data_IF_133629331539
#
_entry.id   IF_133629331539
#
_cell.length_a   1.000
_cell.length_b   1.000
_cell.length_c   1.000
_cell.angle_alpha   90.00
_cell.angle_beta   90.00
_cell.angle_gamma   90.00
#
_symmetry.space_group_name_H-M   'P 1'
#
loop_
_entity.id
_entity.type
_entity.pdbx_description
1 polymer ?
#
# COMPACT_ATOMS: atom_id res chain seq x y z
N UNK A 1 -8.66 10.29 16.15
CA UNK A 1 -8.50 10.51 14.72
C UNK A 1 -9.24 8.77 14.16
N UNK A 2 -10.24 8.82 13.38
CA UNK A 2 -10.32 8.08 12.30
C UNK A 2 -10.05 7.22 11.17
N UNK A 3 -9.26 6.11 11.21
CA UNK A 3 -8.43 5.39 10.59
C UNK A 3 -9.21 4.98 9.39
N UNK A 4 -9.07 5.06 7.54
CA UNK A 4 -9.73 4.50 6.89
C UNK A 4 -8.56 3.77 5.84
N UNK A 5 -9.08 2.09 5.65
CA UNK A 5 -8.00 1.55 5.16
C UNK A 5 -8.66 0.68 3.69
N UNK A 6 -7.98 0.92 2.42
CA UNK A 6 -8.91 0.10 1.14
C UNK A 6 -8.54 -1.55 1.60
N UNK A 7 -9.40 -2.40 1.59
CA UNK A 7 -8.83 -4.19 1.81
C UNK A 7 -7.95 -3.86 0.48
N UNK A 8 -7.90 -3.59 -0.48
CA UNK A 8 -6.93 -3.72 -1.40
C UNK A 8 -5.44 -4.08 -1.16
N UNK A 9 -5.11 -3.26 -0.11
CA UNK A 9 -3.43 -2.87 0.46
C UNK A 9 -3.44 -4.22 0.73
N UNK A 10 -4.48 -5.41 1.88
CA UNK A 10 -3.84 -6.50 2.56
C UNK A 10 -3.24 -6.61 3.65
N UNK A 11 -3.06 -5.73 3.87
CA UNK A 11 -2.35 -4.91 5.42
C UNK A 11 -2.94 -5.91 6.35
N UNK A 12 -1.95 -6.83 7.70
CA UNK A 12 -2.32 -7.37 8.48
C UNK A 12 -3.34 -7.38 9.28
N UNK A 13 -3.69 -8.25 9.24
CA UNK A 13 -5.43 -8.18 9.97
C UNK A 13 -5.23 -7.57 11.82
N UNK A 14 -4.16 -8.23 12.20
CA UNK A 14 -4.02 -7.42 13.95
C UNK A 14 -3.48 -6.25 14.12
N UNK A 15 -3.42 -5.52 12.87
CA UNK A 15 -2.39 -4.33 12.87
C UNK A 15 -4.13 -3.35 12.40
N UNK A 16 -4.93 -4.16 12.35
CA UNK A 16 -6.61 -3.22 12.04
C UNK A 16 -8.02 -3.28 12.59
N UNK A 17 -7.21 -3.58 13.94
CA UNK A 17 -8.33 -3.57 14.78
C UNK A 17 -8.86 -1.84 15.39
N UNK A 18 -9.98 -1.45 15.27
CA UNK A 18 -10.58 -0.32 15.18
C UNK A 18 -10.37 0.31 14.16
N UNK A 19 -10.07 -0.13 13.13
CA UNK A 19 -9.75 0.65 11.65
C UNK A 19 -11.04 -0.09 10.80
N UNK A 20 -11.72 1.54 9.94
CA UNK A 20 -12.41 1.16 8.84
C UNK A 20 -11.79 0.40 7.65
N UNK A 21 -12.18 -0.70 7.24
CA UNK A 21 -11.95 -1.29 5.95
C UNK A 21 -12.72 -1.12 5.46
N UNK A 22 -12.50 0.01 4.09
CA UNK A 22 -12.99 0.25 3.07
C UNK A 22 -12.79 -1.01 1.69
N UNK A 23 -14.31 -1.68 1.53
CA UNK A 23 -14.91 -2.25 0.68
C UNK A 23 -13.89 -1.94 -1.18
N UNK A 24 -13.00 -3.10 -1.57
CA UNK A 24 -12.80 -2.99 -3.52
C UNK A 24 -14.32 -3.28 -3.75
N UNK A 25 -15.06 -1.94 -4.39
CA UNK A 25 -16.10 -2.16 -5.12
C UNK A 25 -15.86 -2.79 -6.66
N UNK A 26 -16.65 -3.81 -6.89
CA UNK A 26 -16.35 -4.92 -7.77
C UNK A 26 -17.69 -4.87 -8.72
N UNK A 27 -17.69 -5.25 -10.15
CA UNK A 27 -18.42 -5.89 -10.91
C UNK A 27 -19.68 -6.57 -10.45
N UNK A 28 -20.54 -6.72 -10.44
CA UNK A 28 -21.74 -7.44 -9.36
C UNK A 28 -21.98 -7.43 -8.02
N UNK A 29 -21.01 -6.66 -7.47
CA UNK A 29 -20.74 -6.86 -5.94
C UNK A 29 -20.47 -8.55 -5.28
N UNK A 30 -19.24 -8.59 -5.78
CA UNK A 30 -18.84 -9.94 -5.41
C UNK A 30 -17.54 -9.10 -4.43
N UNK A 31 -16.76 -10.00 -4.09
CA UNK A 31 -16.06 -10.04 -2.56
C UNK A 31 -14.34 -9.77 -3.45
N UNK A 32 -13.80 -9.11 -3.54
CA UNK A 32 -12.35 -9.29 -3.84
C UNK A 32 -11.43 -10.25 -3.16
N UNK A 33 -11.62 -11.12 -2.34
CA UNK A 33 -11.35 -12.38 -1.88
C UNK A 33 -11.78 -13.41 -2.95
N UNK A 34 -12.94 -13.57 -3.35
CA UNK A 34 -13.81 -14.48 -4.19
C UNK A 34 -13.29 -14.01 -5.80
N UNK A 35 -13.27 -12.79 -5.72
CA UNK A 35 -12.35 -12.61 -7.41
C UNK A 35 -11.19 -12.87 -7.24
N UNK A 36 -10.84 -12.65 -6.62
CA UNK A 36 -8.62 -13.02 -7.16
C UNK A 36 -8.53 -14.80 -6.89
N UNK A 37 -9.76 -14.99 -6.19
CA UNK A 37 -9.90 -16.74 -6.03
C UNK A 37 -10.14 -17.70 -7.17
N UNK A 38 -10.70 -16.80 -7.61
CA UNK A 38 -11.37 -17.33 -9.20
C UNK A 38 -10.34 -16.75 -10.19
N UNK A 39 -9.78 -15.66 -10.08
CA UNK A 39 -9.04 -15.36 -11.12
C UNK A 39 -7.76 -15.98 -11.38
N UNK A 40 -7.50 -16.16 -9.86
CA UNK A 40 -6.01 -17.55 -9.91
C UNK A 40 -6.34 -18.77 -10.56
N UNK A 41 -7.71 -19.27 -10.71
CA UNK A 41 -7.63 -20.22 -11.15
C UNK A 41 -8.15 -20.34 -12.55
N UNK A 42 -8.09 -19.25 -13.43
CA UNK A 42 -8.45 -18.86 -14.67
C UNK A 42 -7.79 -19.17 -15.42
N UNK A 43 -7.64 -19.70 -16.76
CA UNK A 43 -6.88 -19.82 -17.86
C UNK A 43 -5.73 -18.60 -18.60
N UNK A 44 -6.40 -17.21 -18.07
CA UNK A 44 -6.35 -16.12 -18.97
C UNK A 44 -5.83 -15.07 -17.28
N UNK A 45 -4.90 -14.00 -17.57
CA UNK A 45 -4.55 -12.85 -16.83
C UNK A 45 -5.71 -12.29 -16.40
N UNK A 46 -6.94 -12.53 -16.01
CA UNK A 46 -8.10 -11.82 -16.21
C UNK A 46 -7.62 -10.43 -15.23
N UNK A 47 -8.19 -9.48 -16.06
CA UNK A 47 -8.11 -8.29 -14.80
C UNK A 47 -9.28 -8.45 -13.24
N UNK A 48 -8.70 -8.08 -12.89
CA UNK A 48 -9.68 -7.23 -11.49
C UNK A 48 -11.05 -6.32 -12.37
N UNK A 49 -12.01 -7.03 -12.19
CA UNK A 49 -13.33 -6.13 -12.64
C UNK A 49 -13.84 -5.02 -11.90
N UNK A 50 -12.65 -4.17 -11.56
CA UNK A 50 -13.05 -3.04 -10.51
C UNK A 50 -14.77 -2.25 -11.20
N UNK A 51 -15.67 -1.75 -10.47
CA UNK A 51 -16.28 -0.72 -10.41
C UNK A 51 -15.69 0.91 -10.32
N UNK A 52 -15.93 1.78 -11.03
CA UNK A 52 -15.22 3.13 -10.51
C UNK A 52 -16.85 3.58 -9.35
N UNK A 53 -16.79 3.99 -8.42
CA UNK A 53 -17.81 5.18 -7.56
C UNK A 53 -17.82 6.40 -8.09
N UNK A 54 -19.13 6.88 -8.29
CA UNK A 54 -19.19 7.78 -8.84
C UNK A 54 -18.96 8.92 -7.37
N UNK A 55 -18.96 10.50 -8.13
CA UNK A 55 -18.87 11.65 -7.12
C UNK A 55 -18.98 12.27 -6.01
N UNK A 56 -20.65 11.36 -5.92
CA UNK A 56 -21.88 11.79 -5.19
C UNK A 56 -21.53 10.60 -4.50
N UNK A 57 -21.46 9.58 -4.38
CA UNK A 57 -21.24 8.21 -3.27
C UNK A 57 -19.65 8.62 -2.88
N UNK A 58 -19.23 9.04 -3.24
CA UNK A 58 -17.57 9.29 -2.53
C UNK A 58 -17.40 10.43 -1.57
N UNK A 59 -18.50 11.54 -1.50
CA UNK A 59 -18.99 12.49 -0.71
C UNK A 59 -19.49 12.42 0.25
N UNK A 60 -20.60 11.47 0.10
CA UNK A 60 -21.33 10.79 1.25
C UNK A 60 -20.22 9.70 2.15
N UNK A 61 -19.62 8.82 1.45
CA UNK A 61 -18.39 8.30 2.51
C UNK A 61 -17.54 9.24 2.72
N UNK A 62 -16.63 9.71 2.56
CA UNK A 62 -15.90 10.98 3.35
C UNK A 62 -16.68 11.83 4.09
N UNK A 63 -17.82 12.35 4.17
CA UNK A 63 -19.01 13.09 4.89
C UNK A 63 -19.00 12.12 6.11
N UNK A 64 -19.04 10.44 5.92
CA UNK A 64 -19.31 9.47 6.94
C UNK A 64 -18.57 9.59 7.76
N UNK A 65 -17.20 9.37 7.38
CA UNK A 65 -16.09 9.48 7.99
C UNK A 65 -15.68 10.89 8.80
N UNK A 66 -16.11 11.79 8.20
CA UNK A 66 -15.83 13.18 8.84
C UNK A 66 -16.93 13.12 10.28
N UNK A 67 -17.40 12.27 10.12
CA UNK A 67 -19.07 12.65 11.09
C UNK A 67 -18.50 11.66 12.79
N UNK A 68 -17.32 10.51 12.05
CA UNK A 68 -16.88 9.77 13.15
C UNK A 68 -15.95 10.46 13.71
N UNK A 69 -15.05 10.93 13.29
CA UNK A 69 -13.94 12.18 13.64
C UNK A 69 -13.50 13.62 13.21
N UNK A 70 -13.22 14.63 13.36
CA UNK A 70 -12.47 15.65 13.11
C UNK A 70 -11.41 15.67 12.27
N UNK A 71 -10.26 14.18 12.89
CA UNK A 71 -9.45 13.82 12.12
C UNK A 71 -9.68 12.50 11.18
N UNK A 72 -9.52 11.97 10.17
CA UNK A 72 -9.11 11.11 9.36
C UNK A 72 -7.75 10.59 8.79
N UNK A 73 -7.54 9.73 8.88
CA UNK A 73 -6.67 9.00 7.87
C UNK A 73 -7.03 8.29 7.23
N UNK A 74 -6.66 8.58 5.74
CA UNK A 74 -7.32 7.22 4.56
C UNK A 74 -6.07 6.65 3.62
N UNK A 75 -5.60 5.87 4.78
CA UNK A 75 -4.63 4.93 3.63
C UNK A 75 -5.09 3.72 2.52
N UNK A 76 -4.68 4.59 1.21
CA UNK A 76 -5.84 4.17 -0.30
C UNK A 76 -4.63 3.35 -0.65
N UNK A 77 -5.46 2.64 -1.70
CA UNK A 77 -4.83 2.21 -2.86
C UNK A 77 -4.94 2.60 -4.05
N UNK A 78 -4.24 3.38 -4.68
CA UNK A 78 -4.46 4.63 -6.21
C UNK A 78 -4.92 3.49 -7.16
N UNK A 79 -4.34 2.44 -7.34
CA UNK A 79 -5.08 2.00 -8.38
C UNK A 79 -6.71 1.22 -8.41
N UNK A 80 -7.14 1.26 -7.21
CA UNK A 80 -8.71 1.06 -7.18
C UNK A 80 -9.25 2.00 -6.64
N UNK A 81 -9.05 3.23 -6.04
CA UNK A 81 -9.60 4.19 -6.14
C UNK A 81 -9.22 5.17 -6.94
N UNK A 82 -10.39 6.23 -7.38
CA UNK A 82 -10.41 7.41 -8.74
C UNK A 82 -9.15 8.50 -8.63
N UNK A 83 -8.85 8.76 -9.13
CA UNK A 83 -7.73 10.05 -9.21
C UNK A 83 -8.04 10.88 -9.07
N UNK A 84 -9.63 11.16 -9.51
CA UNK A 84 -10.63 12.32 -9.34
C UNK A 84 -10.66 12.42 -8.00
N UNK A 85 -11.09 11.29 -7.01
CA UNK A 85 -11.15 11.21 -5.82
C UNK A 85 -10.06 11.33 -5.15
N UNK A 86 -9.01 11.00 -5.54
CA UNK A 86 -7.39 11.49 -4.59
C UNK A 86 -7.38 13.16 -4.86
N UNK A 87 -7.65 13.12 -5.62
CA UNK A 87 -7.20 15.07 -6.11
C UNK A 87 -8.05 15.73 -5.13
N UNK A 88 -9.44 15.13 -4.99
CA UNK A 88 -10.70 16.33 -4.03
C UNK A 88 -9.88 16.03 -3.16
N UNK A 89 -9.62 14.99 -1.97
CA UNK A 89 -8.95 14.81 -0.93
C UNK A 89 -7.96 15.44 -0.72
N UNK A 90 -6.86 15.63 -1.17
CA UNK A 90 -5.41 16.50 -1.40
C UNK A 90 -5.99 17.68 -1.05
N UNK A 91 -6.96 18.41 -1.74
CA UNK A 91 -7.67 19.68 -1.94
C UNK A 91 -8.81 19.95 -0.63
N UNK A 92 -9.07 19.22 0.15
CA UNK A 92 -9.92 19.08 1.62
C UNK A 92 -9.60 20.23 2.07
N UNK A 93 -10.44 21.18 2.10
CA UNK A 93 -9.91 22.28 2.91
C UNK A 93 -11.59 22.68 3.83
N UNK A 94 -11.70 22.09 5.16
CA UNK A 94 -12.71 22.36 5.88
C UNK A 94 -12.01 22.57 7.07
N UNK A 95 -12.85 23.95 7.95
CA UNK A 95 -12.24 25.03 9.29
C UNK A 95 -12.18 23.56 10.49
N UNK A 96 -12.73 22.51 10.36
CA UNK A 96 -12.72 21.96 11.49
C UNK A 96 -12.71 20.19 11.54
N UNK A 97 -12.27 20.13 10.30
CA UNK A 97 -11.74 18.89 9.37
C UNK A 97 -10.81 18.46 8.46
N UNK A 98 -9.94 17.39 9.16
CA UNK A 98 -8.28 17.39 8.15
C UNK A 98 -8.56 15.80 7.89
N UNK A 99 -8.07 15.65 6.83
CA UNK A 99 -8.33 14.26 6.33
C UNK A 99 -6.64 14.46 5.56
N UNK A 100 -5.42 13.58 6.39
CA UNK A 100 -4.63 13.22 6.03
C UNK A 100 -4.44 12.21 4.93
N UNK A 101 -4.15 11.73 3.89
CA UNK A 101 -3.64 10.91 2.75
C UNK A 101 -2.51 10.14 2.79
N UNK A 102 -2.36 9.06 2.30
CA UNK A 102 -1.46 8.02 2.55
C UNK A 102 -2.03 6.76 1.08
N UNK A 103 -0.50 6.93 0.14
CA UNK A 103 -0.81 6.15 -1.02
C UNK A 103 -0.26 4.53 -0.37
N UNK A 104 -1.01 3.98 0.02
CA UNK A 104 -0.38 2.20 0.17
C UNK A 104 -0.11 1.46 -0.53
N UNK A 105 -0.70 2.12 -2.17
CA UNK A 105 -0.14 0.97 -2.85
C UNK A 105 1.51 1.09 -3.19
N UNK A 106 2.21 1.61 -3.22
CA UNK A 106 3.51 2.33 -2.75
C UNK A 106 4.32 2.56 -1.70
N UNK A 107 3.29 2.51 -0.59
CA UNK A 107 3.57 3.26 1.02
C UNK A 107 3.44 1.77 2.04
N UNK A 108 3.11 0.69 1.97
CA UNK A 108 2.89 -0.13 2.97
C UNK A 108 3.43 0.03 4.11
N UNK A 109 4.92 -0.44 4.19
CA UNK A 109 5.61 -0.43 5.02
C UNK A 109 5.19 1.14 5.88
N UNK A 110 5.72 2.11 5.44
CA UNK A 110 4.97 3.77 6.23
C UNK A 110 3.60 3.44 6.71
N UNK A 111 2.52 3.13 5.76
CA UNK A 111 0.83 2.57 6.55
C UNK A 111 1.09 1.33 7.69
N UNK A 112 1.89 0.60 7.96
CA UNK A 112 1.86 -0.40 9.08
C UNK A 112 2.94 0.73 10.15
N UNK A 113 3.38 1.64 9.74
CA UNK A 113 4.47 2.05 11.26
C UNK A 113 3.42 2.95 11.12
N UNK A 114 2.63 3.61 10.81
CA UNK A 114 1.36 4.65 10.76
C UNK A 114 0.53 3.79 12.09
N UNK A 115 0.06 3.16 11.46
CA UNK A 115 -0.89 1.87 12.36
C UNK A 115 -0.19 1.37 13.45
N UNK A 116 0.95 1.13 13.48
CA UNK A 116 1.74 0.55 15.07
C UNK A 116 1.75 1.80 15.47
N UNK A 117 2.20 2.90 15.38
CA UNK A 117 2.10 4.48 16.20
C UNK A 117 1.17 5.49 15.96
N UNK A 118 -0.38 4.97 16.27
CA UNK A 118 -1.34 5.77 15.87
C UNK A 118 -1.55 7.50 16.91
N UNK A 119 -1.20 7.74 17.82
CA UNK A 119 -1.24 8.65 18.44
C UNK A 119 -0.27 10.00 17.46
N UNK A 120 1.08 9.55 17.20
CA UNK A 120 1.67 10.10 16.29
C UNK A 120 1.50 10.66 14.85
N UNK A 121 0.83 10.23 14.74
CA UNK A 121 0.25 9.83 12.58
C UNK A 121 0.71 11.85 12.35
N UNK A 122 0.18 12.41 12.82
CA UNK A 122 0.83 13.83 12.27
C UNK A 122 2.00 14.30 12.17
N UNK A 123 2.82 14.10 13.00
CA UNK A 123 3.87 14.12 13.09
C UNK A 123 4.79 13.35 11.81
N UNK A 124 4.33 12.40 12.24
CA UNK A 124 5.07 11.06 11.12
C UNK A 124 4.81 11.49 9.85
N UNK A 125 3.61 12.08 9.69
CA UNK A 125 3.55 12.67 8.05
C UNK A 125 4.03 13.62 7.76
N UNK A 126 4.82 14.71 8.33
CA UNK A 126 5.03 15.72 7.91
C UNK A 126 6.77 15.49 7.78
N UNK A 127 7.17 14.90 7.66
CA UNK A 127 8.57 13.64 7.26
C UNK A 127 8.64 13.95 5.69
N UNK A 128 10.16 14.10 5.04
CA UNK A 128 10.60 13.25 3.91
C UNK A 128 9.86 11.87 3.50
N UNK A 129 9.06 11.59 2.50
CA UNK A 129 8.77 10.48 2.81
C UNK A 129 9.59 9.81 1.47
N UNK A 130 10.69 8.94 1.33
CA UNK A 130 11.46 7.99 0.26
C UNK A 130 10.40 6.55 0.14
N UNK A 131 10.38 6.23 -0.95
CA UNK A 131 9.62 5.32 -1.12
C UNK A 131 10.33 4.41 -1.96
N UNK A 132 10.33 2.98 -1.53
CA UNK A 132 11.46 1.90 -2.08
C UNK A 132 10.61 0.84 -2.18
N UNK A 133 10.18 0.19 -2.96
CA UNK A 133 9.18 -0.89 -3.73
C UNK A 133 10.14 -1.75 -4.77
N UNK A 134 10.54 -3.24 -4.04
CA UNK A 134 11.33 -4.04 -4.82
C UNK A 134 9.48 -4.80 -5.68
N UNK A 135 10.13 -5.22 -6.62
CA UNK A 135 8.88 -5.90 -7.62
C UNK A 135 9.36 -6.79 -8.89
N UNK A 136 8.48 -8.05 -8.62
CA UNK A 136 9.36 -8.36 -9.96
C UNK A 136 8.48 -8.29 -11.61
N UNK A 137 7.66 -6.66 -11.14
CA UNK A 137 6.99 -6.15 -12.41
C UNK A 137 7.79 -5.78 -12.91
N UNK A 138 8.56 -4.76 -14.31
CA UNK A 138 8.82 -3.85 -14.80
C UNK A 138 7.86 -2.61 -15.03
N UNK A 139 6.83 -3.04 -14.74
CA UNK A 139 5.27 -2.82 -15.15
C UNK A 139 4.26 -2.50 -13.73
N UNK A 140 4.70 -2.22 -12.44
CA UNK A 140 4.21 -2.65 -11.34
C UNK A 140 3.09 -0.89 -11.32
N UNK A 141 3.96 0.30 -11.66
CA UNK A 141 3.06 1.39 -11.69
C UNK A 141 1.89 1.74 -12.85
N UNK A 142 1.99 0.62 -13.81
CA UNK A 142 0.92 0.42 -14.89
C UNK A 142 -0.51 0.08 -14.15
N UNK A 143 -1.73 0.63 -13.71
CA UNK A 143 -2.46 0.21 -13.29
C UNK A 143 -3.03 -1.00 -13.99
N UNK A 144 -3.03 -1.14 -15.10
CA UNK A 144 -3.11 -2.57 -15.90
C UNK A 144 -2.78 -3.94 -15.84
N UNK A 145 -1.56 -3.37 -15.46
CA UNK A 145 -0.23 -4.68 -15.17
C UNK A 145 -1.10 -5.05 -13.63
N UNK A 146 -1.32 -3.95 -12.44
CA UNK A 146 -1.35 -3.89 -11.40
C UNK A 146 -2.59 -4.82 -11.01
N UNK A 147 -3.49 -4.68 -11.51
CA UNK A 147 -4.66 -4.96 -11.49
C UNK A 147 -5.17 -6.89 -12.16
N UNK A 148 -3.83 -7.46 -12.96
CA UNK A 148 -3.70 -8.68 -13.47
C UNK A 148 -3.94 -9.79 -12.03
N UNK A 149 -4.56 -10.99 -12.53
CA UNK A 149 -4.78 -11.84 -11.47
C UNK A 149 -4.26 -12.96 -11.43
N UNK A 150 -3.53 -12.87 -12.37
CA UNK A 150 -2.73 -14.66 -12.75
C UNK A 150 -1.25 -14.25 -12.50
N UNK A 151 -0.77 -14.99 -11.71
CA UNK A 151 1.14 -15.25 -10.97
C UNK A 151 1.50 -15.48 -12.28
N UNK A 152 3.05 -15.11 -12.49
CA UNK A 152 4.00 -15.58 -13.65
C UNK A 152 5.79 -15.43 -12.58
N UNK A 153 6.31 -16.87 -12.82
CA UNK A 153 7.66 -17.24 -12.51
C UNK A 153 8.32 -15.61 -12.60
N UNK A 154 8.80 -15.17 -11.32
CA UNK A 154 9.85 -14.20 -11.73
C UNK A 154 11.31 -14.63 -12.49
N UNK A 155 11.40 -13.15 -12.90
CA UNK A 155 12.93 -14.22 -13.99
C UNK A 155 13.68 -12.61 -13.61
N UNK A 156 13.69 -11.47 -13.20
CA UNK A 156 14.23 -10.41 -12.94
C UNK A 156 13.07 -9.58 -11.80
N UNK A 157 14.21 -8.60 -10.77
CA UNK A 157 13.31 -7.99 -9.67
C UNK A 157 14.03 -6.68 -10.64
N UNK A 158 13.07 -5.52 -9.87
CA UNK A 158 13.38 -4.07 -9.96
C UNK A 158 13.18 -3.42 -8.91
N UNK A 159 13.98 -2.61 -8.42
CA UNK A 159 13.53 -1.43 -7.25
C UNK A 159 13.21 0.08 -8.05
N UNK A 160 12.27 0.06 -7.52
CA UNK A 160 11.68 1.38 -7.43
C UNK A 160 11.95 2.49 -6.65
N UNK A 161 12.61 3.57 -6.62
CA UNK A 161 12.65 4.63 -5.61
C UNK A 161 11.59 5.84 -6.08
N UNK A 162 10.59 6.27 -5.22
CA UNK A 162 9.83 7.55 -5.94
C UNK A 162 9.50 7.22 -7.29
N UNK A 163 8.57 5.99 -7.31
CA UNK A 163 8.20 5.96 -8.71
C UNK A 163 9.04 5.54 -9.80
N UNK A 164 10.18 5.75 -9.28
CA UNK A 164 10.98 5.20 -10.49
C UNK A 164 12.46 3.74 -10.97
N UNK A 165 12.17 3.19 -11.84
CA UNK A 165 13.13 2.36 -11.58
C UNK A 165 14.77 2.81 -11.60
N UNK A 166 15.41 2.29 -10.49
CA UNK A 166 16.91 2.76 -10.18
C UNK A 166 17.88 1.29 -10.57
N UNK A 167 17.25 -0.11 -10.31
CA UNK A 167 18.32 -1.03 -10.55
C UNK A 167 17.48 -2.06 -10.52
N UNK A 168 17.93 -3.10 -11.18
CA UNK A 168 17.31 -4.66 -11.56
C UNK A 168 18.58 -5.60 -11.31
N UNK A 169 17.75 -6.63 -10.74
CA UNK A 169 18.70 -7.97 -9.81
C UNK A 169 18.00 -8.90 -10.48
N UNK A 170 18.76 -10.17 -10.42
CA UNK A 170 17.82 -11.80 -10.21
C UNK A 170 17.03 -12.41 -8.72
N UNK A 171 17.84 -11.50 -8.13
CA UNK A 171 17.27 -12.04 -6.55
C UNK A 171 16.14 -10.99 -5.97
N UNK A 172 15.77 -10.90 -5.09
CA UNK A 172 15.12 -9.87 -4.20
C UNK A 172 16.42 -9.59 -2.59
N UNK A 173 17.01 -10.36 -2.71
CA UNK A 173 18.31 -10.17 -1.74
C UNK A 173 19.28 -9.61 -2.00
N UNK A 174 19.90 -9.61 -3.49
CA UNK A 174 20.84 -8.67 -4.38
C UNK A 174 20.52 -7.38 -4.23
N UNK A 175 19.20 -6.77 -4.19
CA UNK A 175 18.82 -5.39 -4.20
C UNK A 175 18.47 -4.63 -2.76
N UNK A 176 17.96 -5.88 -1.73
CA UNK A 176 17.91 -5.64 -0.35
C UNK A 176 19.16 -5.24 0.26
N UNK A 177 20.14 -6.11 0.06
CA UNK A 177 21.72 -5.85 0.60
C UNK A 177 22.29 -4.59 -0.12
N UNK A 178 22.02 -3.89 -1.66
CA UNK A 178 22.10 -2.70 -2.20
C UNK A 178 21.90 -1.65 -1.43
N UNK A 179 20.51 -1.54 -0.67
CA UNK A 179 19.79 -0.73 -0.36
C UNK A 179 20.60 -0.54 1.51
N UNK A 180 20.66 -1.59 1.80
CA UNK A 180 20.95 -2.05 2.98
C UNK A 180 22.38 -1.28 3.25
N UNK A 181 23.31 -1.96 2.44
CA UNK A 181 24.48 -0.80 2.03
C UNK A 181 24.97 0.32 2.11
N UNK A 182 24.07 1.33 1.65
CA UNK A 182 23.90 2.57 1.40
C UNK A 182 22.98 3.09 2.37
N UNK A 183 22.20 2.34 3.31
CA UNK A 183 21.67 2.97 4.50
C UNK A 183 21.55 2.09 5.79
N UNK A 184 22.97 1.89 6.15
CA UNK A 184 23.69 0.66 7.01
C UNK A 184 23.26 1.21 8.64
N UNK A 185 22.60 2.52 8.77
CA UNK A 185 22.80 2.96 10.28
C UNK A 185 20.87 2.85 10.24
N UNK A 186 20.15 2.33 9.19
CA UNK A 186 18.33 2.71 9.24
C UNK A 186 17.74 1.77 9.77
N UNK A 187 16.96 2.10 10.61
CA UNK A 187 16.19 0.51 10.84
C UNK A 187 15.02 0.54 9.82
N UNK A 188 14.48 -0.27 9.28
CA UNK A 188 13.52 -0.59 8.27
C UNK A 188 11.91 -1.44 8.92
N UNK A 189 10.79 -0.75 8.42
CA UNK A 189 9.86 -1.38 8.16
C UNK A 189 9.26 -2.29 6.82
N UNK A 190 9.73 -3.37 6.97
CA UNK A 190 8.95 -4.23 5.42
C UNK A 190 8.42 -5.15 5.43
N UNK A 191 7.51 -4.94 3.83
CA UNK A 191 6.09 -5.76 3.91
C UNK A 191 6.23 -6.42 2.85
N UNK A 192 5.79 -7.69 2.52
CA UNK A 192 5.95 -8.73 1.47
C UNK A 192 4.47 -9.32 1.14
N UNK A 193 4.09 -9.66 0.13
CA UNK A 193 3.16 -10.57 -0.41
C UNK A 193 3.72 -11.65 -0.29
N UNK A 194 5.21 -12.03 -0.16
CA UNK A 194 4.95 -13.18 -0.33
C UNK A 194 6.17 -14.25 1.14
N UNK A 195 6.98 -15.34 1.31
CA UNK A 195 8.14 -15.24 2.00
C UNK A 195 8.93 -14.17 1.83
N UNK A 196 9.27 -13.65 3.01
CA UNK A 196 11.15 -12.87 2.84
C UNK A 196 11.90 -13.49 4.20
N UNK A 197 12.76 -13.85 3.66
CA UNK A 197 13.77 -14.37 4.51
C UNK A 197 14.95 -13.61 4.42
N UNK A 198 15.47 -12.82 5.28
CA UNK A 198 16.97 -11.99 5.43
C UNK A 198 16.99 -11.90 6.79
N UNK A 199 18.56 -12.41 6.40
CA UNK A 199 19.32 -12.99 7.92
C UNK A 199 19.92 -11.57 9.04
N UNK A 200 19.80 -10.53 7.95
CA UNK A 200 20.83 -9.20 8.56
C UNK A 200 19.66 -8.06 8.96
N UNK A 201 18.31 -8.10 8.73
CA UNK A 201 17.69 -6.86 9.02
C UNK A 201 17.76 -6.32 10.24
N UNK A 202 17.97 -5.02 10.26
CA UNK A 202 17.51 -4.22 11.43
C UNK A 202 16.09 -3.64 10.92
N UNK A 203 15.05 -4.19 11.71
CA UNK A 203 13.66 -3.65 11.52
C UNK A 203 12.58 -4.38 11.73
N UNK A 204 11.77 -4.20 11.70
CA UNK A 204 10.32 -4.86 11.27
C UNK A 204 9.88 -5.74 10.30
N UNK A 205 9.20 -6.89 10.05
CA UNK A 205 8.59 -7.75 8.99
C UNK A 205 7.47 -7.88 9.65
N UNK A 206 7.23 -7.41 8.23
CA UNK A 206 5.05 -7.90 8.04
C UNK A 206 4.63 -8.40 6.73
N UNK A 207 4.46 -9.51 7.08
CA UNK A 207 3.66 -10.31 5.93
C UNK A 207 2.36 -9.88 5.63
N UNK A 208 1.93 -9.63 4.22
CA UNK A 208 0.68 -8.99 3.92
C UNK A 208 -0.87 -10.21 3.64
N UNK A 209 -1.49 -10.10 3.55
CA UNK A 209 -2.66 -10.51 3.52
C UNK A 209 -2.51 -11.26 1.41
N UNK A 210 -3.17 -12.64 1.29
CA UNK A 210 -2.75 -13.17 0.81
C UNK A 210 -3.81 -12.69 -0.47
N UNK A 211 -4.41 -11.86 -0.64
CA UNK A 211 -5.58 -11.00 -1.36
C UNK A 211 -4.96 -9.89 -1.50
N UNK A 212 -3.72 -8.88 -0.86
CA UNK A 212 -3.34 -8.32 -1.35
C UNK A 212 -2.87 -8.11 -2.32
N UNK A 213 -3.70 -6.62 -3.00
CA UNK A 213 -3.11 -6.33 -4.65
C UNK A 213 -1.30 -5.42 -4.56
N UNK A 214 -0.64 -6.16 -5.44
CA UNK A 214 -0.76 -6.68 -6.80
C UNK A 214 -0.72 -8.05 -6.59
N UNK A 215 -1.22 -8.62 -6.97
CA UNK A 215 -1.51 -10.43 -7.03
C UNK A 215 -0.20 -11.33 -8.07
N UNK A 216 -0.31 -10.64 -8.97
CA UNK A 216 0.28 -11.27 -10.35
C UNK A 216 2.07 -11.26 -10.26
N UNK A 217 2.60 -10.29 -9.02
CA UNK A 217 3.68 -9.87 -9.08
C UNK A 217 4.23 -10.09 -7.56
N UNK A 218 5.76 -10.51 -7.15
CA UNK A 218 6.50 -10.44 -5.82
C UNK A 218 6.69 -8.98 -5.57
N UNK A 219 6.13 -8.46 -4.06
CA UNK A 219 6.59 -7.26 -4.26
C UNK A 219 6.96 -6.96 -2.72
N UNK A 220 8.54 -6.42 -2.31
CA UNK A 220 8.61 -5.88 -0.97
C UNK A 220 8.68 -4.53 -0.87
N UNK A 221 8.21 -3.76 0.04
CA UNK A 221 7.80 -2.58 0.34
C UNK A 221 8.84 -2.33 1.63
N UNK A 222 9.56 -1.56 1.19
CA UNK A 222 10.83 -1.38 2.41
C UNK A 222 10.40 0.33 2.84
N UNK A 223 10.22 0.84 4.17
CA UNK A 223 10.45 1.91 4.50
C UNK A 223 11.52 2.03 5.53
N UNK A 224 12.30 3.06 5.14
CA UNK A 224 13.04 3.77 5.96
C UNK A 224 12.52 4.39 7.29
N UNK A 225 12.86 3.71 8.55
CA UNK A 225 12.37 5.17 9.96
C UNK A 225 13.87 5.94 10.05
N UNK A 226 13.15 7.08 10.11
CA UNK A 226 14.20 8.58 10.18
C UNK A 226 14.80 8.09 11.44
N UNK A 227 15.99 7.78 11.93
CA UNK A 227 16.09 8.18 13.43
C UNK A 227 15.91 9.11 13.37
N UNK A 228 14.53 9.63 14.62
CA UNK A 228 14.17 10.76 15.22
C UNK A 228 15.25 11.47 16.05
N UNK A 229 15.88 12.57 15.69
CA UNK A 229 16.80 13.47 16.23
C UNK A 229 15.95 13.52 17.86
N UNK A 230 16.17 12.62 18.62
CA UNK A 230 16.44 13.01 20.01
C UNK A 230 17.41 13.77 20.55
N UNK A 231 16.87 15.02 19.97
CA UNK A 231 17.94 16.02 20.75
C UNK A 231 17.52 15.84 22.58
#
# INVERSE_FOLDING_TARGET
MFIVVDESLGLPKNLLTEVHIRPTTLKKGISLSYALEKGKKSWGFGKLPLTMTTTDEMLEEVYGWSMQDREVLYIYDEHTTPAAWVKRLQNWFYPNQHIYLVNGSVNRGLALHLLSNRPEIPSLLEGTRTEYVITSSSKYLEGRTYLKMGKKKPKKYYLIKNRVIESTASTVDELVEDIMRKHSSQNWIITSNGEFNQKELKGEYFQLEEDALPISSHNVYLYPLQQENIE
#
